data_IF_760536391499
#
_entry.id   IF_760536391499
#
_cell.length_a   1.000
_cell.length_b   1.000
_cell.length_c   1.000
_cell.angle_alpha   90.00
_cell.angle_beta   90.00
_cell.angle_gamma   90.00
#
_symmetry.space_group_name_H-M   'P 1'
#
loop_
_entity.id
_entity.type
_entity.pdbx_description
1 polymer ?
#
# COMPACT_ATOMS: atom_id res chain seq x y z
N UNK A 1 -13.73 -4.92 5.36
CA UNK A 1 -13.21 -5.74 4.35
C UNK A 1 -12.26 -6.57 4.96
N UNK A 2 -12.40 -7.85 4.72
CA UNK A 2 -11.34 -8.59 5.12
C UNK A 2 -10.02 -8.53 3.82
N UNK A 3 -9.13 -7.96 4.17
CA UNK A 3 -7.94 -7.64 3.59
C UNK A 3 -6.62 -9.23 3.51
N UNK A 4 -7.43 -10.46 4.00
CA UNK A 4 -6.33 -11.39 4.34
C UNK A 4 -5.55 -11.99 3.22
N UNK A 5 -6.77 -12.82 2.39
CA UNK A 5 -6.44 -12.90 0.96
C UNK A 5 -5.60 -11.88 -0.16
N UNK A 6 -5.77 -11.13 0.00
CA UNK A 6 -4.99 -9.66 -0.75
C UNK A 6 -3.39 -9.54 -0.22
N UNK A 7 -3.31 -9.39 1.15
CA UNK A 7 -2.18 -9.53 2.03
C UNK A 7 -1.28 -10.29 1.44
N UNK A 8 -1.76 -11.59 1.60
CA UNK A 8 -1.15 -13.29 1.45
C UNK A 8 -0.57 -13.14 0.12
N UNK A 9 -1.51 -12.70 -0.88
CA UNK A 9 -1.00 -12.34 -2.25
C UNK A 9 0.48 -11.53 -2.46
N UNK A 10 0.25 -10.91 -1.77
CA UNK A 10 1.52 -9.36 -1.71
C UNK A 10 2.67 -10.59 -1.58
N UNK A 11 2.65 -10.89 -0.25
CA UNK A 11 3.78 -11.41 0.34
C UNK A 11 3.97 -12.74 -0.32
N UNK A 12 3.57 -13.32 -1.07
CA UNK A 12 3.66 -14.57 -2.03
C UNK A 12 4.76 -13.97 -3.27
N UNK A 13 3.94 -12.53 -3.68
CA UNK A 13 4.32 -12.31 -5.17
C UNK A 13 5.63 -11.31 -5.18
N UNK A 14 6.47 -11.62 -6.12
CA UNK A 14 7.86 -11.13 -6.98
C UNK A 14 8.85 -10.71 -5.65
N UNK A 15 9.52 -11.84 -5.49
CA UNK A 15 10.83 -11.50 -4.82
C UNK A 15 11.78 -10.39 -5.34
N UNK A 16 11.97 -9.77 -6.58
CA UNK A 16 12.11 -8.56 -7.10
C UNK A 16 11.54 -7.17 -6.66
N UNK A 17 10.40 -7.43 -5.62
CA UNK A 17 9.59 -5.93 -5.66
C UNK A 17 10.59 -4.72 -5.13
N UNK A 18 11.15 -5.29 -3.77
CA UNK A 18 11.69 -4.39 -3.07
C UNK A 18 13.38 -3.95 -3.67
N UNK A 19 13.65 -5.06 -4.52
CA UNK A 19 15.03 -4.48 -5.13
C UNK A 19 15.09 -3.90 -6.24
N UNK A 20 13.83 -3.75 -7.14
CA UNK A 20 14.05 -3.49 -8.41
C UNK A 20 12.85 -2.46 -8.45
N UNK A 21 11.63 -3.22 -8.79
CA UNK A 21 10.37 -3.07 -9.18
C UNK A 21 9.92 -1.62 -8.41
N UNK A 22 9.87 -1.82 -7.46
CA UNK A 22 9.16 -0.94 -6.61
C UNK A 22 9.58 1.05 -6.76
N UNK A 23 11.40 0.99 -7.08
CA UNK A 23 12.18 2.28 -7.52
C UNK A 23 11.07 2.46 -8.77
N UNK A 24 11.07 1.59 -9.66
CA UNK A 24 10.14 1.83 -10.99
C UNK A 24 9.01 2.33 -11.02
N UNK A 25 8.20 1.84 -9.98
CA UNK A 25 6.73 1.88 -9.59
C UNK A 25 6.79 3.30 -9.40
N UNK A 26 7.61 3.48 -8.40
CA UNK A 26 7.31 5.19 -7.53
C UNK A 26 8.13 6.21 -8.79
N UNK A 27 8.95 5.75 -10.13
CA UNK A 27 9.18 6.98 -11.11
C UNK A 27 8.30 6.93 -12.21
N UNK A 28 7.85 5.26 -12.20
CA UNK A 28 6.32 5.76 -13.04
C UNK A 28 4.72 6.56 -12.84
N UNK A 29 4.81 6.50 -11.23
CA UNK A 29 4.03 7.60 -10.85
C UNK A 29 4.24 8.35 -10.38
N UNK A 30 5.40 9.17 -10.46
CA UNK A 30 5.95 10.37 -9.88
C UNK A 30 5.73 11.57 -10.89
N UNK A 31 5.20 11.00 -12.70
CA UNK A 31 5.05 11.99 -13.45
C UNK A 31 4.02 12.28 -13.87
N UNK A 32 2.82 11.51 -12.80
CA UNK A 32 1.10 12.09 -12.60
C UNK A 32 1.25 12.46 -11.28
N UNK A 33 1.72 11.54 -10.37
CA UNK A 33 1.05 12.36 -8.94
C UNK A 33 2.52 12.86 -8.34
N UNK A 34 2.49 13.07 -7.02
CA UNK A 34 3.31 13.18 -6.19
C UNK A 34 3.70 12.13 -5.22
N UNK A 35 4.52 11.80 -5.29
CA UNK A 35 5.23 10.66 -4.56
C UNK A 35 6.47 11.01 -3.53
N UNK A 36 6.04 10.41 -2.51
CA UNK A 36 7.32 10.64 -1.21
C UNK A 36 7.37 9.45 -0.54
N UNK A 37 8.60 9.16 -0.71
CA UNK A 37 9.29 8.29 0.36
C UNK A 37 10.16 8.76 1.54
N UNK A 38 9.04 8.08 2.52
CA UNK A 38 9.40 8.72 4.11
C UNK A 38 11.08 7.74 4.25
N UNK A 39 12.27 8.60 4.10
CA UNK A 39 13.74 8.69 3.99
C UNK A 39 13.82 7.80 5.47
N UNK A 40 13.39 8.15 6.72
CA UNK A 40 14.04 7.25 7.91
C UNK A 40 13.51 5.64 8.01
N UNK A 41 12.29 5.43 7.38
CA UNK A 41 11.93 3.78 7.12
C UNK A 41 11.95 3.21 6.32
N UNK A 42 11.92 3.77 5.15
CA UNK A 42 11.70 2.76 3.35
C UNK A 42 10.59 2.27 4.06
N UNK A 43 10.11 1.92 4.21
CA UNK A 43 8.39 0.91 4.71
C UNK A 43 7.97 1.29 3.74
N UNK A 44 6.89 2.46 3.59
CA UNK A 44 6.24 2.98 2.66
C UNK A 44 6.45 4.08 2.03
N UNK A 45 5.79 4.67 0.92
CA UNK A 45 6.23 5.32 0.13
C UNK A 45 4.48 5.98 0.64
N UNK A 46 4.20 7.50 0.23
CA UNK A 46 2.77 8.41 0.44
C UNK A 46 2.51 8.87 -1.51
N UNK A 47 0.97 8.50 -1.66
CA UNK A 47 0.77 9.02 -3.11
C UNK A 47 -0.14 9.77 -3.01
N UNK A 48 -0.05 10.84 -3.80
CA UNK A 48 -0.97 12.35 -3.71
C UNK A 48 -0.99 13.10 -4.84
N UNK A 49 -2.23 13.95 -4.63
CA UNK A 49 -2.37 14.79 -5.52
C UNK A 49 -2.26 16.30 -4.92
N UNK A 50 -1.80 17.46 -5.46
CA UNK A 50 -0.96 18.18 -5.21
C UNK A 50 -1.92 18.99 -3.79
N UNK A 51 -2.97 18.52 -3.85
CA UNK A 51 -4.27 19.03 -2.46
C UNK A 51 -4.98 18.00 -1.37
N UNK A 52 -4.16 16.23 -1.60
CA UNK A 52 -4.37 15.41 -0.79
C UNK A 52 -4.01 14.38 -1.18
N UNK A 53 -3.70 13.55 -0.08
CA UNK A 53 -3.13 12.01 0.14
C UNK A 53 -3.90 11.43 -0.68
N UNK A 54 -3.66 10.16 -1.29
CA UNK A 54 -4.69 9.09 -2.65
C UNK A 54 -4.15 7.67 -1.76
N UNK A 55 -3.04 7.58 -1.37
CA UNK A 55 -2.50 6.03 -1.14
C UNK A 55 -1.03 5.98 -0.57
N UNK A 56 -1.33 4.66 -0.59
CA UNK A 56 0.20 4.48 0.27
C UNK A 56 0.81 2.92 -0.74
N UNK A 57 1.75 3.31 -0.17
CA UNK A 57 2.50 1.65 -1.61
C UNK A 57 3.77 1.63 -0.39
N UNK A 58 3.45 0.27 -0.62
CA UNK A 58 4.19 -0.70 0.73
C UNK A 58 5.92 -0.96 -0.13
N UNK A 59 7.16 -0.58 0.86
CA UNK A 59 8.59 -1.39 -0.20
C UNK A 59 8.34 -2.49 0.66
N UNK A 60 8.03 -2.99 1.03
CA UNK A 60 8.40 -4.70 1.28
C UNK A 60 7.65 -5.84 0.57
N UNK A 61 6.41 -5.15 -0.02
CA UNK A 61 5.68 -6.04 -0.54
C UNK A 61 5.00 -5.12 -1.80
N UNK A 62 4.73 -5.96 -3.17
CA UNK A 62 3.86 -5.31 -3.64
C UNK A 62 2.44 -5.13 -3.67
N UNK A 63 2.02 -4.17 -3.00
CA UNK A 63 0.99 -3.80 -1.91
C UNK A 63 0.73 -2.38 -2.12
N UNK A 64 -0.60 -1.84 -2.60
CA UNK A 64 -0.85 -0.24 -2.61
C UNK A 64 -2.13 -0.33 -2.05
N UNK A 65 -2.63 0.55 -0.99
CA UNK A 65 -3.40 0.85 -0.06
C UNK A 65 -3.88 2.06 -1.60
N UNK A 66 -5.32 2.08 -1.57
CA UNK A 66 -5.60 3.69 -2.94
C UNK A 66 -7.17 3.90 -2.54
N UNK A 67 -7.56 5.25 -2.52
CA UNK A 67 -8.71 5.67 -2.61
C UNK A 67 -9.53 5.01 -3.96
N UNK A 68 -10.92 4.73 -4.23
CA UNK A 68 -11.78 4.19 -5.13
C UNK A 68 -11.56 4.76 -6.02
N UNK A 69 -11.90 6.86 -5.59
CA UNK A 69 -11.77 7.60 -7.30
C UNK A 69 -10.27 7.37 -7.97
N UNK A 70 -9.07 6.86 -7.57
CA UNK A 70 -7.85 7.08 -7.96
C UNK A 70 -7.62 5.51 -9.00
N UNK A 71 -8.09 4.47 -7.98
CA UNK A 71 -7.59 2.72 -8.16
C UNK A 71 -7.15 2.97 -9.62
N UNK A 72 -8.26 3.42 -10.50
CA UNK A 72 -8.72 2.78 -12.05
C UNK A 72 -7.55 3.62 -12.77
N UNK A 73 -7.37 4.66 -12.68
CA UNK A 73 -5.89 5.34 -13.16
C UNK A 73 -4.84 5.09 -12.69
N UNK A 74 -4.80 4.57 -11.51
CA UNK A 74 -3.17 4.12 -10.65
C UNK A 74 -2.77 3.00 -11.53
N UNK A 75 -3.95 2.15 -11.76
CA UNK A 75 -4.08 0.43 -12.02
C UNK A 75 -3.64 0.54 -13.82
N UNK A 76 -4.63 1.45 -14.68
CA UNK A 76 -4.08 1.96 -15.95
C UNK A 76 -2.51 2.08 -16.01
N UNK A 77 -2.37 2.98 -15.34
CA UNK A 77 -0.49 3.57 -15.21
C UNK A 77 0.30 2.70 -14.83
N UNK A 78 0.11 1.52 -13.81
CA UNK A 78 0.90 0.63 -13.71
C UNK A 78 0.37 -0.85 -14.20
N UNK A 79 0.12 -0.91 -15.48
CA UNK A 79 -0.61 -1.77 -15.77
C UNK A 79 0.50 -3.09 -16.40
N UNK A 80 1.65 -1.92 -16.17
CA UNK A 80 3.05 -3.16 -16.92
C UNK A 80 3.42 -4.42 -15.81
N UNK A 81 2.69 -3.88 -14.45
CA UNK A 81 3.32 -4.44 -13.33
C UNK A 81 2.68 -5.46 -12.91
N UNK A 82 2.62 -6.96 -13.19
CA UNK A 82 1.41 -7.53 -12.63
C UNK A 82 1.31 -7.72 -11.36
N UNK A 83 2.39 -7.67 -10.78
CA UNK A 83 2.60 -8.20 -9.03
C UNK A 83 1.63 -7.75 -8.34
N UNK A 84 1.44 -6.18 -8.38
CA UNK A 84 0.72 -5.41 -7.56
C UNK A 84 -0.72 -5.64 -7.50
N UNK A 85 -0.69 -5.85 -5.95
CA UNK A 85 -1.96 -6.36 -5.17
C UNK A 85 -2.69 -4.66 -4.52
N UNK A 86 -3.67 -4.24 -5.14
CA UNK A 86 -4.64 -3.14 -4.82
C UNK A 86 -5.78 -3.49 -3.30
N UNK A 87 -5.34 -2.32 -2.46
CA UNK A 87 -6.63 -2.14 -1.31
C UNK A 87 -7.27 -1.24 -1.81
N UNK A 88 -8.37 -1.36 -2.07
CA UNK A 88 -9.02 0.03 -3.10
C UNK A 88 -9.70 0.07 -1.58
N UNK A 89 -9.84 1.69 -1.14
CA UNK A 89 -10.70 1.70 0.04
C UNK A 89 -11.93 2.76 -0.59
N UNK A 90 -13.22 3.18 0.22
CA UNK A 90 -13.67 4.68 0.39
C UNK A 90 -13.06 5.46 0.31
N UNK A 91 -11.94 6.17 1.86
CA UNK A 91 -11.71 6.68 2.14
C UNK A 91 -9.95 6.50 2.84
N UNK A 92 -8.92 7.14 3.19
CA UNK A 92 -7.98 6.22 3.53
C UNK A 92 -8.06 6.56 5.29
N UNK A 93 -9.34 6.94 5.84
CA UNK A 93 -9.31 7.08 6.98
C UNK A 93 -10.71 6.53 7.59
N UNK A 94 -11.31 6.15 6.97
CA UNK A 94 -12.43 4.95 6.93
C UNK A 94 -11.88 3.79 7.77
N UNK A 95 -12.46 3.38 9.05
CA UNK A 95 -11.90 2.37 9.66
C UNK A 95 -12.96 1.56 9.53
N UNK A 96 -12.43 0.44 8.95
CA UNK A 96 -13.26 -0.92 8.15
C UNK A 96 -12.99 -2.11 7.88
N UNK A 97 -11.20 -2.23 7.55
CA UNK A 97 -10.56 -2.99 7.16
C UNK A 97 -10.47 -3.88 8.27
N UNK A 98 -10.30 -5.11 8.03
CA UNK A 98 -9.64 -6.19 9.21
C UNK A 98 -9.02 -7.18 7.98
N UNK A 99 -8.26 -8.20 9.05
CA UNK A 99 -6.70 -9.09 8.42
C UNK A 99 -7.02 -9.85 9.69
N UNK A 100 -6.50 -11.05 9.46
CA UNK A 100 -6.35 -12.56 10.10
C UNK A 100 -4.52 -11.70 10.75
N UNK A 101 -5.02 -12.04 12.24
CA UNK A 101 -3.26 -11.62 13.14
C UNK A 101 -2.33 -12.58 12.40
N UNK A 102 -2.53 -13.51 12.26
CA UNK A 102 -1.57 -14.70 11.93
C UNK A 102 -0.81 -14.24 10.91
N UNK A 103 -1.03 -13.68 9.88
CA UNK A 103 -0.66 -13.23 8.16
C UNK A 103 0.24 -11.98 8.63
N UNK A 104 -0.44 -10.89 9.44
CA UNK A 104 -0.07 -9.33 9.31
C UNK A 104 1.22 -9.53 10.31
N UNK A 105 1.16 -10.05 11.49
CA UNK A 105 2.18 -10.17 12.46
C UNK A 105 3.58 -11.55 12.17
N UNK A 106 3.15 -11.96 11.00
CA UNK A 106 4.54 -12.51 10.45
C UNK A 106 5.22 -11.60 9.52
N UNK A 107 4.89 -10.34 9.18
CA UNK A 107 5.13 -9.34 8.03
C UNK A 107 5.32 -7.75 8.36
N UNK A 108 4.67 -7.61 9.54
CA UNK A 108 4.45 -6.21 9.77
C UNK A 108 4.47 -6.11 10.97
N UNK A 109 4.64 -4.45 11.70
CA UNK A 109 5.05 -4.16 12.91
C UNK A 109 3.52 -4.33 13.48
N UNK A 110 3.43 -4.43 15.10
CA UNK A 110 2.24 -4.60 15.67
C UNK A 110 1.43 -3.15 15.62
N UNK A 111 -0.11 -3.54 15.45
CA UNK A 111 -1.05 -3.00 15.37
C UNK A 111 -2.26 -3.54 16.30
N UNK A 112 -2.47 -2.33 17.15
CA UNK A 112 -3.82 -2.83 18.34
C UNK A 112 -4.98 -3.57 17.47
N UNK A 113 -5.49 -2.99 17.09
CA UNK A 113 -6.84 -3.47 16.39
C UNK A 113 -6.43 -4.04 14.68
N UNK A 114 -7.19 -5.56 14.53
CA UNK A 114 -6.68 -5.82 13.64
C UNK A 114 -7.95 -6.23 12.72
N UNK A 115 -9.22 -5.98 13.11
CA UNK A 115 -10.01 -6.18 13.00
C UNK A 115 -11.46 -5.16 12.38
N UNK A 116 -11.06 -3.75 13.00
CA UNK A 116 -11.45 -2.63 12.01
C UNK A 116 -10.29 -1.30 12.37
N UNK A 117 -9.31 -1.13 11.11
CA UNK A 117 -8.50 -0.33 10.75
C UNK A 117 -8.94 0.65 9.61
N UNK A 118 -8.12 1.62 9.73
CA UNK A 118 -7.91 2.43 8.16
C UNK A 118 -7.04 1.82 7.53
N UNK A 119 -6.38 2.50 6.39
CA UNK A 119 -5.57 2.13 5.32
C UNK A 119 -4.53 3.32 6.33
N UNK A 120 -4.59 4.74 7.11
CA UNK A 120 -3.74 5.54 7.55
C UNK A 120 -3.36 4.96 8.75
N UNK A 121 -4.10 4.32 9.68
CA UNK A 121 -4.09 3.32 11.19
C UNK A 121 -2.46 2.53 10.19
N UNK A 122 -2.95 1.60 9.44
CA UNK A 122 -1.90 0.41 8.85
C UNK A 122 -0.19 1.27 8.70
N UNK A 123 -0.57 2.27 7.82
CA UNK A 123 0.73 3.85 7.49
C UNK A 123 1.85 3.69 8.56
N UNK A 124 0.37 4.23 9.55
CA UNK A 124 1.19 4.94 10.73
C UNK A 124 2.17 3.88 11.67
N UNK A 125 1.47 2.79 11.65
CA UNK A 125 1.51 1.42 12.67
C UNK A 125 3.35 0.88 11.71
N UNK A 126 3.56 0.89 10.37
CA UNK A 126 4.26 0.65 9.83
C UNK A 126 5.26 1.30 8.94
N UNK A 127 5.63 2.74 9.41
CA UNK A 127 6.56 3.73 8.98
C UNK A 127 7.46 3.64 10.11
N UNK A 128 7.18 3.37 11.50
CA UNK A 128 8.64 3.09 12.17
C UNK A 128 9.86 2.66 12.44
#
# INVERSE_FOLDING_TARGET
>A
MDITAILQKAIYANMNWKHSIFCSVIETLSHHYITDIEIDSEKISVLSTENKIIGYICLNYPLIFIENNYASQVDNILSAFDSIQYIRVKTLHDQYLSIDPDIYNTCFDYMENLTSFSAEDFYFCNVT
#
